data_IF_140626646341
#
_entry.id   IF_140626646341
#
_cell.length_a   1.000
_cell.length_b   1.000
_cell.length_c   1.000
_cell.angle_alpha   90.00
_cell.angle_beta   90.00
_cell.angle_gamma   90.00
#
_symmetry.space_group_name_H-M   'P 1'
#
loop_
_entity.id
_entity.type
_entity.pdbx_description
1 polymer ?
#
# COMPACT_ATOMS: atom_id res chain seq x y z
N UNK A 1 18.90 19.84 -13.06
CA UNK A 1 17.60 18.81 -12.31
C UNK A 1 16.25 19.11 -12.18
N UNK A 2 14.96 18.94 -13.33
CA UNK A 2 14.14 19.16 -13.30
C UNK A 2 13.49 18.46 -12.37
N UNK A 3 12.76 19.51 -11.47
CA UNK A 3 12.12 18.66 -9.98
C UNK A 3 10.98 18.01 -10.49
N UNK A 4 11.19 16.46 -10.77
CA UNK A 4 9.84 15.74 -10.87
C UNK A 4 8.98 15.89 -9.70
N UNK A 5 7.77 16.47 -9.80
CA UNK A 5 6.69 16.47 -8.55
C UNK A 5 6.60 14.66 -8.87
N UNK A 6 7.04 14.57 -7.11
CA UNK A 6 6.83 13.18 -6.82
C UNK A 6 5.46 13.12 -6.40
N UNK A 7 4.79 12.17 -6.53
CA UNK A 7 3.39 11.60 -6.24
C UNK A 7 3.48 10.69 -4.81
N UNK A 8 2.85 11.12 -3.94
CA UNK A 8 3.57 9.91 -2.64
C UNK A 8 2.22 9.53 -2.66
N UNK A 9 2.51 8.26 -1.50
CA UNK A 9 1.51 7.37 -1.25
C UNK A 9 0.23 7.84 -1.12
N UNK A 10 -0.01 9.02 -0.69
CA UNK A 10 -1.44 8.95 -0.18
C UNK A 10 -2.01 9.78 -1.28
N UNK A 11 -1.55 10.32 -2.24
CA UNK A 11 -1.87 10.87 -3.79
C UNK A 11 -2.47 9.85 -4.17
N UNK A 12 -1.40 8.59 -4.01
CA UNK A 12 -1.84 7.30 -4.94
C UNK A 12 -3.26 6.66 -4.24
N UNK A 13 -3.48 6.71 -3.01
CA UNK A 13 -4.70 6.25 -2.46
C UNK A 13 -6.18 7.03 -2.96
N UNK A 14 -5.82 8.59 -2.61
CA UNK A 14 -6.40 9.44 -2.98
C UNK A 14 -7.18 8.66 -4.43
N UNK A 15 -6.31 8.81 -5.24
CA UNK A 15 -6.43 8.43 -6.89
C UNK A 15 -7.10 7.43 -6.93
N UNK A 16 -6.96 6.41 -5.99
CA UNK A 16 -7.85 4.94 -6.04
C UNK A 16 -9.32 5.40 -5.58
N UNK A 17 -9.09 6.11 -4.46
CA UNK A 17 -10.78 6.18 -3.57
C UNK A 17 -11.42 6.82 -4.80
N UNK A 18 -11.36 8.02 -5.49
CA UNK A 18 -11.98 8.21 -6.95
C UNK A 18 -12.51 6.96 -7.94
N UNK A 19 -12.17 5.94 -7.96
CA UNK A 19 -12.03 5.01 -8.78
C UNK A 19 -13.40 3.94 -7.99
N UNK A 20 -13.72 4.01 -7.02
CA UNK A 20 -14.50 2.97 -6.10
C UNK A 20 -15.70 3.86 -5.97
N UNK A 21 -16.84 3.43 -6.28
CA UNK A 21 -18.20 3.67 -6.69
C UNK A 21 -18.70 3.91 -5.17
N UNK A 22 -18.26 3.71 -4.23
CA UNK A 22 -18.67 4.61 -2.54
C UNK A 22 -17.31 4.90 -1.76
N UNK A 23 -18.60 5.96 -1.08
CA UNK A 23 -17.40 6.61 0.04
C UNK A 23 -17.46 5.84 1.40
N UNK A 24 -18.63 5.27 1.46
CA UNK A 24 -18.90 4.35 3.04
C UNK A 24 -18.42 3.86 3.35
N UNK A 25 -18.41 3.54 4.80
CA UNK A 25 -17.22 2.24 5.25
C UNK A 25 -18.11 1.41 6.05
N UNK A 26 -19.48 1.68 5.48
CA UNK A 26 -20.36 0.52 5.45
C UNK A 26 -19.94 -0.78 4.67
N UNK A 27 -19.75 -0.34 3.77
CA UNK A 27 -19.83 -1.38 2.57
C UNK A 27 -18.17 -2.42 2.91
N UNK A 28 -18.63 -3.51 3.30
CA UNK A 28 -17.64 -4.38 3.54
C UNK A 28 -16.29 -4.46 2.64
N UNK A 29 -16.32 -3.88 1.31
CA UNK A 29 -15.08 -4.14 0.31
C UNK A 29 -14.26 -2.65 0.58
N UNK A 30 -14.55 -1.93 0.95
CA UNK A 30 -14.05 -0.23 1.27
C UNK A 30 -12.83 -0.73 2.34
N UNK A 31 -13.26 -1.12 3.39
CA UNK A 31 -12.04 -1.45 4.00
C UNK A 31 -10.74 -2.23 3.70
N UNK A 32 -11.30 -3.32 3.43
CA UNK A 32 -10.45 -4.37 2.78
C UNK A 32 -9.45 -3.72 1.68
N UNK A 33 -10.32 -3.01 0.67
CA UNK A 33 -9.39 -2.33 -0.55
C UNK A 33 -8.48 -1.49 -0.22
N UNK A 34 -8.93 -1.04 0.53
CA UNK A 34 -7.54 0.34 1.02
C UNK A 34 -6.68 -0.14 1.94
N UNK A 35 -6.87 -1.36 3.02
CA UNK A 35 -5.90 -1.68 3.66
C UNK A 35 -4.82 -2.57 2.52
N UNK A 36 -5.69 -3.70 1.39
CA UNK A 36 -4.58 -3.85 0.39
C UNK A 36 -3.89 -3.06 -0.34
N UNK A 37 -4.51 -1.58 -0.65
CA UNK A 37 -3.31 -0.65 -1.40
C UNK A 37 -2.36 -0.20 -0.65
N UNK A 38 -3.02 0.25 0.36
CA UNK A 38 -1.73 0.40 1.42
C UNK A 38 -0.85 -0.53 1.83
N UNK A 39 -0.65 -1.67 1.95
CA UNK A 39 0.00 -2.60 2.68
C UNK A 39 0.70 -3.35 0.38
N UNK A 40 0.20 -2.30 -0.32
CA UNK A 40 1.13 -2.53 -1.54
C UNK A 40 1.88 -1.30 -2.06
N UNK A 41 1.66 -0.24 -1.03
CA UNK A 41 2.28 1.07 -1.56
C UNK A 41 3.32 1.03 -0.28
N UNK A 42 3.35 0.47 1.09
CA UNK A 42 4.42 0.72 2.13
C UNK A 42 4.80 -0.61 1.98
N UNK A 43 6.43 -0.66 2.21
CA UNK A 43 6.93 -2.10 2.94
C UNK A 43 7.66 -1.44 4.19
N UNK A 44 7.56 -2.29 5.50
CA UNK A 44 9.00 -1.89 6.02
C UNK A 44 10.38 -2.31 6.01
N UNK A 45 10.86 -1.30 6.27
CA UNK A 45 12.74 -1.67 6.06
C UNK A 45 13.10 -3.03 6.84
N UNK A 46 13.41 -3.68 6.42
CA UNK A 46 13.65 -5.42 6.91
C UNK A 46 14.77 -4.51 7.73
N UNK A 47 15.59 -4.06 7.90
CA UNK A 47 16.62 -3.98 9.00
C UNK A 47 15.89 -3.56 10.20
N UNK A 48 15.25 -2.53 10.00
CA UNK A 48 14.20 -2.07 11.23
C UNK A 48 13.38 -3.07 11.82
N UNK A 49 12.75 -4.02 11.26
CA UNK A 49 12.03 -5.22 11.35
C UNK A 49 13.33 -6.12 11.97
N UNK A 50 14.08 -6.40 11.49
CA UNK A 50 14.96 -7.46 12.22
C UNK A 50 15.70 -6.61 13.31
N UNK A 51 15.54 -5.56 13.48
CA UNK A 51 16.19 -4.56 14.91
C UNK A 51 14.83 -4.82 16.12
N UNK A 52 13.94 -4.76 15.68
CA UNK A 52 12.86 -4.91 16.63
C UNK A 52 12.29 -6.28 17.04
N UNK A 53 12.60 -7.34 16.08
CA UNK A 53 12.49 -8.53 16.35
C UNK A 53 13.95 -9.34 17.34
N UNK A 54 14.84 -8.71 17.33
CA UNK A 54 16.21 -9.30 18.01
C UNK A 54 16.31 -8.48 19.20
N UNK A 55 15.40 -7.67 19.15
CA UNK A 55 14.70 -6.54 20.68
C UNK A 55 14.20 -7.55 22.08
N UNK A 56 13.03 -7.85 20.76
CA UNK A 56 11.80 -8.62 21.70
C UNK A 56 12.88 -9.94 21.96
N UNK A 57 13.36 -10.63 21.50
CA UNK A 57 14.22 -11.80 21.67
C UNK A 57 15.48 -11.77 22.75
N UNK A 58 15.79 -10.36 23.14
CA UNK A 58 17.03 -10.09 24.07
C UNK A 58 15.81 -10.01 25.06
N UNK A 59 14.23 -9.43 25.12
CA UNK A 59 13.34 -9.71 26.21
C UNK A 59 12.81 -10.62 26.81
N UNK A 60 13.10 -11.99 25.65
CA UNK A 60 12.77 -12.75 26.37
C UNK A 60 11.77 -13.81 25.46
N UNK A 61 11.12 -12.83 24.66
CA UNK A 61 10.05 -13.46 23.66
C UNK A 61 10.53 -14.57 22.63
N UNK A 62 9.65 -15.45 22.36
CA UNK A 62 10.14 -16.42 21.49
C UNK A 62 9.46 -16.15 20.42
N UNK A 63 10.19 -16.68 19.57
CA UNK A 63 9.96 -16.25 18.14
C UNK A 63 8.03 -16.55 16.98
N UNK A 64 7.53 -17.63 17.57
CA UNK A 64 5.82 -17.58 17.70
C UNK A 64 5.13 -16.30 18.12
N UNK A 65 5.31 -15.92 19.39
CA UNK A 65 4.63 -15.02 20.24
C UNK A 65 5.12 -13.39 19.26
N UNK A 66 6.72 -13.43 18.44
CA UNK A 66 7.04 -12.54 17.66
C UNK A 66 5.51 -12.00 16.61
N UNK A 67 5.63 -13.38 15.67
CA UNK A 67 5.20 -13.41 15.15
C UNK A 67 3.56 -12.98 14.64
N UNK A 68 3.39 -13.75 16.12
CA UNK A 68 1.58 -13.00 16.44
C UNK A 68 1.43 -11.79 16.91
N UNK A 69 2.51 -10.58 16.91
CA UNK A 69 2.53 -9.33 17.02
C UNK A 69 1.41 -8.87 16.07
N UNK A 70 0.67 -7.80 16.02
CA UNK A 70 -0.14 -7.40 15.11
C UNK A 70 0.84 -6.66 14.17
N UNK A 71 0.33 -6.29 12.98
CA UNK A 71 1.18 -5.73 11.92
C UNK A 71 1.19 -4.17 12.33
N UNK A 72 0.23 -3.26 13.16
CA UNK A 72 0.26 -2.11 13.91
C UNK A 72 1.62 -2.03 14.36
N UNK A 73 2.22 -3.08 15.29
CA UNK A 73 3.16 -3.81 16.07
C UNK A 73 4.49 -2.79 15.53
N UNK A 74 4.79 -2.99 14.42
CA UNK A 74 6.06 -3.28 13.25
C UNK A 74 6.17 -1.35 12.60
N UNK A 75 4.21 -1.55 12.76
CA UNK A 75 4.74 0.14 11.50
C UNK A 75 4.61 1.39 12.33
N UNK A 76 4.62 1.31 13.99
CA UNK A 76 4.75 2.08 14.65
C UNK A 76 6.09 2.35 14.79
N UNK A 77 7.24 1.41 14.90
CA UNK A 77 8.53 1.24 15.02
C UNK A 77 9.26 0.74 13.77
N UNK A 78 9.25 1.05 12.42
CA UNK A 78 10.02 0.55 11.78
C UNK A 78 9.53 1.25 10.75
N UNK A 79 10.38 1.94 9.88
CA UNK A 79 10.43 3.08 8.45
C UNK A 79 9.86 1.95 7.56
N UNK A 80 8.73 2.88 6.79
CA UNK A 80 8.55 2.61 5.96
C UNK A 80 8.80 3.70 4.44
N UNK A 81 8.99 2.39 3.07
CA UNK A 81 9.64 2.78 2.47
C UNK A 81 8.55 2.42 0.84
N UNK A 82 8.32 3.40 0.24
CA UNK A 82 7.39 2.88 -1.44
C UNK A 82 8.59 2.16 -2.02
N UNK A 83 8.15 0.68 -2.37
CA UNK A 83 9.42 -0.17 -3.30
C UNK A 83 9.36 0.47 -5.01
N UNK A 84 10.38 -0.47 -5.28
CA UNK A 84 10.95 -0.03 -6.89
C UNK A 84 9.81 0.36 -7.46
N UNK A 85 10.48 0.93 -8.86
CA UNK A 85 9.07 0.61 -9.67
C UNK A 85 8.19 -0.63 -10.17
N UNK A 86 8.95 -2.06 -10.85
CA UNK A 86 8.48 -2.89 -10.77
C UNK A 86 7.97 -3.54 -9.84
N UNK A 87 8.33 -3.60 -8.57
CA UNK A 87 7.60 -4.13 -7.48
C UNK A 87 6.26 -3.43 -6.96
N UNK A 88 6.35 -2.40 -6.98
CA UNK A 88 5.43 -1.53 -6.36
C UNK A 88 4.16 -1.50 -8.02
N UNK A 89 4.64 -1.49 -8.69
CA UNK A 89 3.60 -1.97 -10.18
C UNK A 89 3.16 -3.61 -10.61
N UNK A 90 3.64 -4.68 -9.69
CA UNK A 90 3.30 -5.42 -9.59
C UNK A 90 2.20 -5.60 -8.48
N UNK A 91 2.60 -5.16 -7.16
CA UNK A 91 1.81 -4.85 -5.93
C UNK A 91 0.53 -4.50 -6.43
N UNK A 92 0.36 -3.31 -7.26
CA UNK A 92 -0.44 -2.42 -7.52
C UNK A 92 -1.76 -3.16 -8.00
N UNK A 93 -1.32 -4.20 -9.25
CA UNK A 93 -1.75 -5.08 -10.50
C UNK A 93 -2.22 -6.02 -9.79
N UNK A 94 -1.91 -6.58 -8.55
CA UNK A 94 -2.40 -7.67 -7.51
C UNK A 94 -3.43 -7.18 -6.65
N UNK A 95 -3.52 -5.54 -6.32
CA UNK A 95 -4.63 -5.27 -5.79
C UNK A 95 -5.89 -4.63 -6.93
N UNK A 96 -5.79 -4.53 -8.08
CA UNK A 96 -6.21 -3.93 -9.00
C UNK A 96 -7.09 -5.22 -9.17
N UNK A 97 -6.38 -6.45 -9.67
CA UNK A 97 -6.86 -7.50 -10.11
C UNK A 97 -8.04 -8.63 -9.11
N UNK A 98 -7.41 -8.02 -7.81
CA UNK A 98 -8.00 -8.89 -6.07
C UNK A 98 -10.05 -8.23 -6.43
N UNK A 99 -9.67 -6.92 -7.11
CA UNK A 99 -11.13 -6.28 -6.67
C UNK A 99 -11.95 -5.88 -7.77
N UNK A 100 -11.39 -5.91 -9.20
CA UNK A 100 -11.78 -5.34 -10.37
C UNK A 100 -13.40 -5.78 -10.93
N UNK A 101 -13.85 -7.21 -10.47
CA UNK A 101 -14.64 -7.84 -11.04
C UNK A 101 -15.95 -7.93 -9.71
N UNK A 102 -15.54 -7.27 -8.58
CA UNK A 102 -16.19 -7.13 -6.88
C UNK A 102 -17.29 -6.33 -6.90
N UNK A 103 -18.48 -6.87 -6.37
CA UNK A 103 -19.60 -5.84 -6.83
C UNK A 103 -19.86 -5.66 -4.92
N UNK A 104 -20.62 -4.14 -4.81
CA UNK A 104 -20.89 -3.97 -3.67
C UNK A 104 -22.14 -4.98 -2.94
N UNK A 105 -23.12 -4.91 -1.77
CA UNK A 105 -24.02 -5.33 -1.48
C UNK A 105 -25.33 -4.87 -2.52
N UNK A 106 -25.22 -4.01 -2.50
CA UNK A 106 -26.31 -3.75 -3.36
C UNK A 106 -26.55 -3.99 -4.61
N UNK A 107 -25.55 -4.73 -5.33
CA UNK A 107 -25.21 -5.20 -6.82
C UNK A 107 -24.53 -4.43 -7.88
N UNK A 108 -24.04 -3.48 -7.47
CA UNK A 108 -23.58 -2.48 -8.36
C UNK A 108 -21.20 -2.93 -8.14
N UNK A 109 -21.22 -2.79 -9.53
CA UNK A 109 -20.01 -3.02 -9.23
C UNK A 109 -19.06 -2.14 -8.45
N UNK A 110 -18.03 -2.77 -7.52
CA UNK A 110 -17.27 -1.81 -6.35
C UNK A 110 -16.62 -0.91 -7.24
N UNK A 111 -15.57 -1.23 -8.06
CA UNK A 111 -15.00 0.00 -9.33
C UNK A 111 -16.24 0.24 -10.16
N UNK A 112 -16.09 1.58 -10.06
CA UNK A 112 -16.66 2.94 -10.97
C UNK A 112 -15.95 2.64 -12.49
N UNK A 113 -16.40 3.71 -13.99
CA UNK A 113 -16.00 3.39 -14.92
C UNK A 113 -14.84 3.81 -14.63
N UNK A 114 -14.23 4.83 -13.92
CA UNK A 114 -13.11 5.70 -14.17
C UNK A 114 -11.91 4.97 -13.87
N UNK A 115 -12.13 3.69 -12.76
CA UNK A 115 -11.07 3.14 -12.52
C UNK A 115 -9.66 2.42 -13.03
N UNK A 116 -10.25 2.02 -14.20
CA UNK A 116 -9.16 1.75 -15.72
C UNK A 116 -8.31 2.37 -15.72
N UNK A 117 -8.36 4.05 -16.28
CA UNK A 117 -8.26 5.08 -16.29
C UNK A 117 -6.99 5.46 -15.01
N UNK A 118 -7.63 5.45 -13.66
CA UNK A 118 -6.72 5.87 -13.05
C UNK A 118 -5.59 4.72 -12.78
N UNK A 119 -5.94 3.39 -12.95
CA UNK A 119 -4.98 2.39 -12.77
C UNK A 119 -3.92 2.85 -13.28
N UNK A 120 -4.30 2.60 -14.56
CA UNK A 120 -3.41 2.98 -15.98
C UNK A 120 -2.53 4.34 -15.96
N UNK A 121 -2.90 5.62 -15.71
CA UNK A 121 -2.47 6.49 -15.39
C UNK A 121 -1.26 6.40 -13.93
N UNK A 122 -1.90 5.61 -13.00
CA UNK A 122 -0.81 5.79 -11.31
C UNK A 122 0.02 4.35 -12.03
N UNK A 123 0.42 3.72 -13.02
CA UNK A 123 0.85 2.76 -13.40
C UNK A 123 2.26 3.43 -14.27
N UNK A 124 1.81 4.42 -15.06
CA UNK A 124 2.48 5.33 -16.16
C UNK A 124 3.71 6.19 -15.00
N UNK A 125 3.07 6.99 -14.08
CA UNK A 125 3.50 7.73 -12.45
C UNK A 125 4.68 6.30 -11.91
N UNK A 126 4.41 4.91 -11.84
CA UNK A 126 4.89 4.50 -11.15
C UNK A 126 6.42 3.74 -11.95
N UNK A 127 6.22 3.58 -13.20
CA UNK A 127 7.12 3.17 -14.13
C UNK A 127 8.24 4.63 -14.03
N UNK A 128 7.69 5.32 -14.16
CA UNK A 128 8.45 7.06 -14.40
C UNK A 128 9.45 7.34 -13.24
N UNK A 129 9.09 6.29 -11.98
CA UNK A 129 9.97 6.44 -10.92
C UNK A 129 9.25 7.93 -9.87
N UNK A 130 8.00 7.80 -10.46
CA UNK A 130 7.39 9.61 -9.68
C UNK A 130 7.31 9.25 -7.74
N UNK A 131 6.95 8.12 -7.69
CA UNK A 131 6.14 7.85 -7.02
C UNK A 131 7.16 6.73 -5.69
N UNK A 132 7.64 5.80 -6.33
CA UNK A 132 9.41 5.03 -5.07
C UNK A 132 9.70 5.78 -4.53
N UNK A 133 10.31 6.04 -3.32
CA UNK A 133 11.51 6.68 -2.62
C UNK A 133 12.83 6.28 -3.05
N UNK A 134 13.46 7.31 -3.49
CA UNK A 134 14.66 6.98 -3.64
C UNK A 134 15.69 6.23 -2.89
N UNK A 135 16.34 5.28 -3.47
CA UNK A 135 17.55 4.84 -3.06
C UNK A 135 18.19 5.29 -1.16
N UNK A 136 17.44 4.92 -0.26
CA UNK A 136 18.83 5.84 0.70
C UNK A 136 18.08 6.72 1.17
N UNK A 137 16.82 7.55 0.69
CA UNK A 137 16.14 8.35 1.16
C UNK A 137 14.67 8.24 1.98
N UNK A 138 14.57 8.88 3.09
CA UNK A 138 13.46 8.26 3.74
C UNK A 138 11.91 10.02 3.87
N UNK A 139 10.90 9.88 3.29
CA UNK A 139 10.06 10.65 2.75
C UNK A 139 8.97 10.72 3.79
N UNK A 140 8.71 9.68 4.66
CA UNK A 140 8.00 9.52 5.09
C UNK A 140 7.79 9.20 6.84
#
# INVERSE_FOLDING_TARGET
>A
LTRRIKLDGLHVIIRYSKGVSTTSTDEPLYGPFHAALSNALYELVLEDVQSVVEHLRQRGMVDDDIRRLPPSYFRERCRRVIPGPDELAYRLGAVYNAFKDEVMINGRPFFNDEMAGIHSNILEHVFKGCISDPPGQEMY
#
